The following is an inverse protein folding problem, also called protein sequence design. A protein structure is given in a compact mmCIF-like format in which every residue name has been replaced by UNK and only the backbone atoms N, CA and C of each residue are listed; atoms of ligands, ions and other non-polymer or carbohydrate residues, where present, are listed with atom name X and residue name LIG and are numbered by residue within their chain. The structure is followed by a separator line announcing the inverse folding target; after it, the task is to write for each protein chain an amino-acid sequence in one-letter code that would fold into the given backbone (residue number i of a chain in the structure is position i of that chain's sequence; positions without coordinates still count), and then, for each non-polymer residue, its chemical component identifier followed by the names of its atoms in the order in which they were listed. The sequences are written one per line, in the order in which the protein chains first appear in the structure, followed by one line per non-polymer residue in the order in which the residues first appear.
data_IF_029192930115
#
_entry.id   IF_029192930115
#
_cell.length_a   1.000
_cell.length_b   1.000
_cell.length_c   1.000
_cell.angle_alpha   90.00
_cell.angle_beta   90.00
_cell.angle_gamma   90.00
#
_symmetry.space_group_name_H-M   'P 1'
#
loop_
_entity.id
_entity.type
_entity.pdbx_description
1 polymer ?
#
# COMPACT_ATOMS: atom_id res chain seq x y z
N UNK A 1 15.73 -5.70 -14.48
CA UNK A 1 14.88 -6.01 -13.06
C UNK A 1 14.22 -4.83 -12.79
N UNK A 2 12.94 -5.30 -12.09
CA UNK A 2 11.97 -4.09 -11.92
C UNK A 2 12.73 -3.41 -10.45
N UNK A 3 12.29 -2.15 -10.27
CA UNK A 3 12.23 -0.87 -9.53
C UNK A 3 10.91 -1.02 -8.85
N UNK A 4 11.03 -0.83 -7.91
CA UNK A 4 9.43 -0.42 -7.21
C UNK A 4 9.77 0.69 -6.58
N UNK A 5 9.24 2.02 -6.76
CA UNK A 5 9.53 3.21 -6.13
C UNK A 5 8.14 3.70 -5.07
N UNK A 6 8.41 3.23 -3.75
CA UNK A 6 6.85 3.97 -3.15
C UNK A 6 7.41 5.65 -2.61
N UNK A 7 6.18 6.19 -2.44
CA UNK A 7 5.90 7.62 -1.86
C UNK A 7 5.00 7.71 -1.55
N UNK A 8 4.78 8.80 -0.21
CA UNK A 8 6.12 9.13 0.52
C UNK A 8 6.86 7.75 0.95
N UNK A 9 7.71 8.09 1.88
CA UNK A 9 8.37 7.03 2.94
C UNK A 9 8.04 6.98 4.08
N UNK A 10 7.15 7.65 4.26
CA UNK A 10 6.31 8.23 5.87
C UNK A 10 4.90 8.98 5.50
N UNK A 11 4.03 8.73 5.93
CA UNK A 11 2.94 9.60 6.19
C UNK A 11 2.42 9.45 7.91
N UNK A 12 1.84 11.13 7.83
CA UNK A 12 0.97 11.04 9.52
C UNK A 12 -0.34 11.51 9.00
N UNK A 13 -1.42 10.33 9.21
CA UNK A 13 -2.92 10.95 8.55
C UNK A 13 -3.98 10.71 9.72
N UNK A 14 -4.62 11.68 10.23
CA UNK A 14 -5.68 11.68 11.27
C UNK A 14 -6.55 10.49 11.03
N UNK A 15 -7.43 10.15 12.38
CA UNK A 15 -8.88 9.12 11.79
C UNK A 15 -9.70 9.81 11.41
N UNK A 16 -10.02 8.68 10.39
CA UNK A 16 -11.06 9.39 10.07
C UNK A 16 -10.86 9.99 7.99
N UNK A 17 -9.70 10.16 7.95
CA UNK A 17 -8.86 10.57 6.74
C UNK A 17 -8.77 9.98 5.78
N UNK A 18 -8.17 9.83 4.60
CA UNK A 18 -7.89 8.92 3.65
C UNK A 18 -6.06 9.19 3.74
N UNK A 19 -5.92 8.08 3.50
CA UNK A 19 -4.35 7.77 3.19
C UNK A 19 -4.16 7.35 1.78
N UNK A 20 -3.25 8.23 0.91
CA UNK A 20 -3.10 7.50 -0.28
C UNK A 20 -1.36 7.45 -0.80
N UNK A 21 -0.82 6.06 -0.69
CA UNK A 21 0.28 5.51 -1.42
C UNK A 21 0.43 4.99 -2.58
N UNK A 22 1.83 5.82 -3.24
CA UNK A 22 2.03 5.69 -4.58
C UNK A 22 3.42 4.45 -4.59
N UNK A 23 3.02 3.81 -5.80
CA UNK A 23 3.98 2.91 -6.05
C UNK A 23 4.52 2.78 -7.52
N UNK A 24 5.78 2.88 -7.82
CA UNK A 24 5.74 3.66 -9.34
C UNK A 24 6.90 2.41 -9.71
N UNK A 25 6.35 1.80 -10.91
CA UNK A 25 7.54 0.80 -11.48
C UNK A 25 8.56 1.19 -12.59
N UNK A 26 9.55 1.00 -12.22
CA UNK A 26 10.54 1.26 -13.11
C UNK A 26 10.03 0.64 -15.30
N UNK A 27 9.54 -0.41 -15.27
CA UNK A 27 9.11 -0.44 -16.31
C UNK A 27 7.39 -1.04 -16.21
N UNK A 28 6.62 -1.51 -17.29
CA UNK A 28 5.31 -1.80 -17.00
C UNK A 28 5.21 -3.00 -16.62
N UNK A 29 4.45 -2.93 -15.61
CA UNK A 29 3.90 -4.38 -14.86
C UNK A 29 2.62 -4.73 -15.56
N UNK A 30 2.05 -4.31 -16.03
CA UNK A 30 0.68 -4.81 -16.98
C UNK A 30 0.69 -5.58 -17.96
N UNK A 31 0.70 -6.82 -17.57
CA UNK A 31 1.45 -7.52 -19.00
C UNK A 31 0.27 -8.45 -18.85
N UNK A 32 -0.15 -8.26 -20.16
CA UNK A 32 -0.79 -9.57 -20.54
C UNK A 32 -2.80 -8.53 -20.36
N UNK A 33 -2.38 -7.41 -20.12
CA UNK A 33 -3.32 -6.82 -19.13
C UNK A 33 -4.43 -6.76 -17.86
N UNK A 34 -3.04 -8.04 -17.26
CA UNK A 34 -3.01 -8.12 -15.67
C UNK A 34 -2.08 -7.59 -15.19
N UNK A 35 -3.06 -6.69 -14.54
CA UNK A 35 -1.48 -5.97 -13.42
C UNK A 35 -1.22 -7.19 -12.49
N UNK A 36 0.14 -7.12 -12.07
CA UNK A 36 0.78 -8.23 -11.16
C UNK A 36 1.05 -7.20 -9.66
N UNK A 37 0.47 -6.18 -9.77
CA UNK A 37 0.75 -5.77 -8.60
C UNK A 37 0.10 -6.00 -7.40
N UNK A 38 1.10 -6.09 -6.00
CA UNK A 38 0.17 -6.25 -5.10
C UNK A 38 0.40 -5.20 -3.72
N UNK A 39 -0.31 -5.51 -2.91
CA UNK A 39 0.16 -4.50 -1.77
C UNK A 39 0.27 -5.22 -0.09
N UNK A 40 0.89 -5.10 0.71
CA UNK A 40 0.86 -5.56 1.92
C UNK A 40 0.92 -4.70 3.33
N UNK A 41 0.41 -5.27 4.04
CA UNK A 41 0.48 -4.35 5.41
C UNK A 41 1.18 -5.75 6.28
N UNK A 42 2.01 -4.37 6.84
CA UNK A 42 3.13 -5.20 7.90
C UNK A 42 3.29 -4.73 9.45
N UNK A 43 2.67 -4.89 10.39
CA UNK A 43 2.69 -4.17 11.58
C UNK A 43 3.91 -5.17 12.61
N UNK A 44 4.75 -4.53 13.12
CA UNK A 44 5.89 -4.70 13.99
C UNK A 44 5.86 -5.86 14.70
N UNK A 45 6.53 -7.00 14.14
CA UNK A 45 6.92 -8.12 14.98
C UNK A 45 5.91 -9.31 13.97
N UNK A 46 5.14 -8.70 13.24
CA UNK A 46 3.86 -9.60 12.28
C UNK A 46 4.67 -9.83 10.85
N UNK A 47 4.12 -11.38 10.19
CA UNK A 47 4.53 -11.12 8.98
C UNK A 47 3.48 -10.15 8.09
N UNK A 48 3.79 -9.95 6.86
CA UNK A 48 2.96 -9.15 6.42
C UNK A 48 1.91 -9.95 5.74
N UNK A 49 0.64 -8.57 5.67
CA UNK A 49 -0.72 -9.47 4.95
C UNK A 49 -1.01 -9.08 4.02
N UNK A 50 -1.42 -10.20 2.91
CA UNK A 50 -1.91 -9.53 1.44
C UNK A 50 -3.25 -8.64 1.63
N UNK A 51 -3.48 -7.54 1.15
CA UNK A 51 -4.21 -6.56 1.53
C UNK A 51 -5.16 -6.63 -0.31
N UNK A 52 -4.40 -6.46 -1.28
CA UNK A 52 -4.60 -6.05 -2.59
C UNK A 52 -3.80 -6.87 -3.32
N UNK A 53 -4.00 -7.49 -4.49
CA UNK A 53 -3.38 -8.46 -5.24
C UNK A 53 -3.71 -7.78 -6.75
N UNK A 54 -2.93 -7.95 -7.73
CA UNK A 54 -3.56 -7.49 -9.06
C UNK A 54 -3.88 -6.28 -9.51
N UNK A 55 -3.58 -5.25 -8.17
CA UNK A 55 -3.80 -4.01 -8.50
C UNK A 55 -4.75 -3.72 -8.03
N UNK A 56 -6.11 -4.20 -7.84
CA UNK A 56 -7.49 -3.88 -7.36
C UNK A 56 -8.22 -4.87 -6.50
N UNK A 57 -7.57 -5.95 -6.66
CA UNK A 57 -8.84 -7.04 -6.15
C UNK A 57 -8.77 -6.95 -4.58
N UNK A 58 -9.03 -6.99 -4.03
CA UNK A 58 -9.36 -7.15 -2.43
C UNK A 58 -9.31 -8.21 -2.10
N UNK A 59 -8.08 -8.75 -0.88
CA UNK A 59 -7.94 -9.71 -0.44
C UNK A 59 -9.56 -10.05 0.42
N UNK A 60 -9.96 -11.78 0.54
CA UNK A 60 -10.76 -11.88 1.07
C UNK A 60 -10.21 -11.76 2.68
N UNK A 61 -11.57 -10.55 3.40
CA UNK A 61 -11.31 -10.72 4.45
C UNK A 61 -10.70 -9.19 5.12
N UNK A 62 -10.05 -8.27 4.15
CA UNK A 62 -9.43 -7.51 4.08
C UNK A 62 -11.22 -6.06 3.96
N UNK A 63 -11.04 -5.17 4.99
CA UNK A 63 -11.92 -4.33 4.95
C UNK A 63 -12.31 -3.47 4.37
N UNK A 64 -13.06 -2.79 3.26
CA UNK A 64 -13.44 -2.21 2.10
C UNK A 64 -12.94 -1.00 2.04
N UNK A 65 -12.45 -0.32 3.19
CA UNK A 65 -11.72 0.94 3.28
C UNK A 65 -10.93 1.01 2.97
N UNK A 66 -9.90 -0.14 2.19
CA UNK A 66 -8.37 -0.41 1.38
C UNK A 66 -9.40 -0.49 0.22
N UNK A 67 -8.24 0.28 -0.53
CA UNK A 67 -8.77 -0.13 -2.21
C UNK A 67 -7.34 0.29 -2.74
N UNK A 68 -7.44 -0.94 -4.30
CA UNK A 68 -6.16 0.17 -5.37
C UNK A 68 -6.58 -0.02 -6.66
N UNK A 69 -5.66 0.81 -7.25
CA UNK A 69 -5.58 1.07 -8.74
C UNK A 69 -4.18 1.05 -9.01
N UNK A 70 -4.34 1.73 -10.40
CA UNK A 70 -3.71 1.59 -11.27
C UNK A 70 -3.04 0.80 -12.22
N UNK A 71 -2.23 1.09 -12.95
CA UNK A 71 -1.69 -0.12 -14.22
C UNK A 71 -0.52 0.37 -15.13
N UNK A 72 -0.14 -0.46 -15.62
CA UNK A 72 1.35 -0.05 -16.56
C UNK A 72 2.41 0.50 -15.45
N UNK A 73 2.57 1.73 -15.21
CA UNK A 73 3.81 1.84 -14.05
C UNK A 73 3.51 2.27 -13.32
N UNK A 74 2.13 2.89 -12.71
CA UNK A 74 1.54 3.66 -11.62
C UNK A 74 0.50 2.88 -11.01
N UNK A 75 0.97 2.83 -9.03
CA UNK A 75 -0.13 2.02 -8.60
C UNK A 75 -0.53 2.81 -7.45
N UNK A 76 -1.33 2.78 -6.87
CA UNK A 76 -2.17 3.99 -6.10
C UNK A 76 -2.54 2.41 -4.55
N UNK A 77 -2.53 2.72 -3.61
CA UNK A 77 -3.25 2.28 -2.26
C UNK A 77 -3.95 3.25 -2.06
N UNK A 78 -5.50 3.09 -1.69
CA UNK A 78 -5.96 4.07 -0.92
C UNK A 78 -6.48 3.14 0.49
N UNK A 79 -6.61 4.12 1.30
CA UNK A 79 -7.25 3.99 2.88
C UNK A 79 -8.02 5.06 2.76
N UNK A 80 -9.33 4.75 3.20
CA UNK A 80 -10.45 5.88 3.96
C UNK A 80 -11.49 5.07 4.12
N UNK A 81 -12.10 5.31 5.16
CA UNK A 81 -11.47 6.43 6.62
C UNK A 81 -10.38 5.51 7.18
N UNK A 82 -9.45 6.27 7.26
CA UNK A 82 -7.91 5.77 7.90
C UNK A 82 -8.40 5.26 9.39
N UNK A 83 -8.21 3.85 10.25
CA UNK A 83 -8.46 3.38 11.52
C UNK A 83 -7.39 3.41 12.15
N UNK A 84 -7.69 3.29 13.59
CA UNK A 84 -6.35 3.32 14.55
C UNK A 84 -5.39 2.52 14.26
N UNK A 85 -6.31 0.74 13.44
CA UNK A 85 -5.38 -0.16 13.63
C UNK A 85 -4.73 -0.32 12.07
N UNK A 86 -4.83 0.79 11.67
CA UNK A 86 -4.30 0.66 10.28
C UNK A 86 -2.86 1.40 10.32
N UNK A 87 -2.39 1.58 11.36
CA UNK A 87 -0.93 2.12 11.76
C UNK A 87 0.21 0.72 11.39
N UNK A 88 0.63 0.87 10.26
CA UNK A 88 1.68 -0.10 10.04
C UNK A 88 2.43 0.26 8.70
N UNK A 89 3.34 -0.55 8.23
CA UNK A 89 4.24 -0.72 6.89
C UNK A 89 3.88 -0.91 6.14
N UNK A 90 3.21 -0.37 4.97
CA UNK A 90 2.65 -0.66 3.63
C UNK A 90 3.75 -0.69 2.49
N UNK A 91 3.81 -1.82 1.81
CA UNK A 91 4.88 -2.11 0.70
C UNK A 91 3.88 -2.85 -0.53
N UNK A 92 4.34 -2.16 -1.58
CA UNK A 92 4.06 -2.77 -2.86
C UNK A 92 5.29 -3.97 -3.73
N UNK A 93 4.38 -4.82 -4.04
CA UNK A 93 5.09 -5.83 -4.45
C UNK A 93 4.46 -6.12 -6.14
N UNK A 94 5.45 -6.78 -7.34
CA UNK A 94 5.43 -6.66 -8.21
C UNK A 94 5.46 -8.57 -8.18
N UNK A 95 4.53 -9.38 -8.43
CA UNK A 95 4.59 -11.10 -8.37
C UNK A 95 4.62 -11.39 -9.57
N UNK A 96 5.47 -10.65 -10.65
CA UNK A 96 5.54 -11.36 -12.28
C UNK A 96 7.10 -10.60 -11.93
N UNK A 97 8.21 -12.13 -12.54
CA UNK A 97 9.30 -12.13 -12.59
C UNK A 97 9.78 -13.33 -11.11
N UNK A 98 11.25 -12.90 -11.55
CA UNK A 98 11.70 -13.84 -10.29
C UNK A 98 13.44 -13.29 -10.39
N UNK A 99 13.67 -12.40 -9.02
CA UNK A 99 12.40 -12.34 -7.63
C UNK A 99 11.28 -11.50 -7.62
N UNK A 100 10.28 -11.30 -6.86
CA UNK A 100 9.76 -10.41 -7.05
C UNK A 100 10.28 -9.33 -5.82
N UNK A 101 10.27 -8.56 -6.53
CA UNK A 101 10.89 -6.78 -6.09
C UNK A 101 9.42 -6.52 -4.73
N UNK A 102 10.16 -6.21 -3.78
CA UNK A 102 9.19 -5.00 -2.91
C UNK A 102 9.85 -3.74 -3.19
N UNK A 103 8.65 -2.78 -3.16
CA UNK A 103 8.49 -1.40 -2.78
C UNK A 103 9.86 -1.23 -1.44
N UNK A 104 10.06 -0.21 -1.04
CA UNK A 104 10.81 0.35 0.02
C UNK A 104 9.99 0.67 1.38
N UNK A 105 8.77 0.12 1.28
CA UNK A 105 7.86 0.60 1.93
C UNK A 105 7.31 2.70 2.61
N UNK A 106 6.08 2.27 2.70
CA UNK A 106 5.51 3.46 3.61
C UNK A 106 4.80 3.44 5.06
N UNK A 107 5.38 3.77 6.16
CA UNK A 107 5.27 3.73 7.22
C UNK A 107 3.82 4.78 7.44
N UNK A 108 2.73 4.20 7.81
CA UNK A 108 1.43 5.07 8.09
C UNK A 108 1.50 5.60 9.52
N UNK A 109 1.39 6.53 10.28
CA UNK A 109 1.46 6.32 11.11
C UNK A 109 0.26 7.38 11.52
N UNK A 110 -0.66 7.27 12.79
CA UNK A 110 -2.04 8.05 13.03
C UNK A 110 -1.59 9.42 13.56
N UNK A 111 -2.12 10.38 12.79
CA UNK A 111 -1.84 11.90 14.03
C UNK A 111 -3.05 12.22 14.41
N UNK A 112 -2.73 12.41 16.05
CA UNK A 112 -3.80 12.18 17.04
C UNK A 112 -4.17 13.45 17.12
N UNK A 113 -5.48 13.99 17.16
CA UNK A 113 -5.80 15.47 17.25
C UNK A 113 -5.41 16.11 18.65
N UNK A 114 -5.03 16.21 19.23
CA UNK A 114 -4.70 16.44 19.95
C UNK A 114 -4.65 16.82 20.95
N UNK A 115 -4.09 16.68 20.94
CA UNK A 115 -3.67 16.68 21.81
C UNK A 115 -3.58 17.67 22.48
N UNK A 116 -4.17 18.07 22.81
CA UNK A 116 -4.61 19.29 23.60
C UNK A 116 -3.78 18.95 24.06
N UNK A 117 -4.11 20.12 24.35
CA UNK A 117 -2.91 20.59 25.15
C UNK A 117 -3.32 20.62 26.13
N UNK A 118 -3.63 20.13 26.41
CA UNK A 118 -4.11 20.87 27.18
C UNK A 118 -3.60 20.90 28.38
#
# INVERSE_FOLDING_TARGET
DIVLTQSPASLAVSLGQRATISCKASHSVDYDGDGYMNWYQQKPGQPPXLLIYAASNLESGIPARFSGSGSGTDFTLNIHPVEEEDAATYYCQQSDGDPFPFGSGTKLEIKRADAAPT
#
